data_IF_668181483237
#
_entry.id   IF_668181483237
#
_cell.length_a   1.000
_cell.length_b   1.000
_cell.length_c   1.000
_cell.angle_alpha   90.00
_cell.angle_beta   90.00
_cell.angle_gamma   90.00
#
_symmetry.space_group_name_H-M   'P 1'
#
loop_
_entity.id
_entity.type
_entity.pdbx_description
1 polymer ?
#
# COMPACT_ATOMS: atom_id res chain seq x y z
N UNK A 1 -4.41 2.31 -17.87
CA UNK A 1 -3.00 3.10 -17.97
C UNK A 1 -2.16 2.66 -19.24
N UNK A 2 -1.82 3.41 -19.82
CA UNK A 2 -0.85 2.90 -21.21
C UNK A 2 0.26 2.45 -20.32
N UNK A 3 0.84 0.83 -20.76
CA UNK A 3 1.45 0.42 -20.05
C UNK A 3 2.97 0.51 -20.12
N UNK A 4 3.45 1.17 -21.54
CA UNK A 4 4.19 1.79 -22.02
C UNK A 4 4.64 3.10 -21.51
N UNK A 5 3.84 4.26 -20.99
CA UNK A 5 3.77 5.05 -20.28
C UNK A 5 4.45 4.97 -18.43
N UNK A 6 4.09 3.90 -18.24
CA UNK A 6 4.39 3.63 -16.54
C UNK A 6 5.56 3.14 -16.78
N UNK A 7 6.22 2.33 -17.95
CA UNK A 7 7.66 1.21 -18.02
C UNK A 7 8.21 2.70 -18.05
N UNK A 8 8.03 3.78 -18.95
CA UNK A 8 8.83 4.91 -19.50
C UNK A 8 9.01 5.38 -17.75
N UNK A 9 8.17 5.83 -17.18
CA UNK A 9 8.51 6.29 -15.82
C UNK A 9 9.70 5.84 -14.75
N UNK A 10 8.88 4.45 -14.79
CA UNK A 10 9.80 3.54 -13.79
C UNK A 10 11.64 3.42 -14.64
N UNK A 11 11.95 3.63 -16.23
CA UNK A 11 12.87 3.62 -16.33
C UNK A 11 13.87 4.95 -16.05
N UNK A 12 12.93 6.63 -15.85
CA UNK A 12 13.22 7.85 -15.74
C UNK A 12 13.62 7.67 -14.32
N UNK A 13 12.83 7.07 -13.16
CA UNK A 13 13.70 6.83 -11.92
C UNK A 13 14.91 5.62 -11.83
N UNK A 14 14.95 4.76 -12.71
CA UNK A 14 16.08 4.02 -12.64
C UNK A 14 17.60 4.58 -13.18
N UNK A 15 17.18 5.42 -14.01
CA UNK A 15 18.11 6.15 -14.77
C UNK A 15 19.04 7.44 -13.83
N UNK A 16 17.60 8.31 -13.01
CA UNK A 16 17.94 9.04 -12.11
C UNK A 16 18.75 8.58 -11.05
N UNK A 17 18.96 7.32 -10.71
CA UNK A 17 20.02 6.15 -9.61
C UNK A 17 18.74 5.67 -9.07
N UNK A 18 17.75 5.39 -9.09
CA UNK A 18 16.61 5.10 -7.96
C UNK A 18 17.30 3.29 -7.77
N UNK A 19 17.13 3.00 -6.67
CA UNK A 19 17.79 1.53 -5.83
C UNK A 19 16.80 0.65 -5.79
N UNK A 20 15.26 1.88 -5.75
CA UNK A 20 13.95 0.63 -5.85
C UNK A 20 12.88 1.51 -6.62
N UNK A 21 11.98 0.56 -7.54
CA UNK A 21 11.00 1.59 -7.90
C UNK A 21 9.32 0.68 -7.60
N UNK A 22 8.43 1.16 -7.44
CA UNK A 22 7.27 0.58 -6.87
C UNK A 22 6.53 0.64 -7.80
N UNK A 23 5.65 -0.88 -8.06
CA UNK A 23 4.47 -0.88 -8.80
C UNK A 23 3.47 -0.09 -8.42
N UNK A 24 2.51 -0.12 -10.00
CA UNK A 24 1.47 0.76 -9.93
C UNK A 24 0.43 0.08 -9.57
N UNK A 25 0.02 -0.60 -8.05
CA UNK A 25 -0.49 -1.30 -7.20
C UNK A 25 -1.54 -0.90 -6.10
N UNK A 26 -1.42 0.15 -5.54
CA UNK A 26 -1.64 1.31 -4.68
C UNK A 26 -3.16 1.22 -4.34
N UNK A 27 -3.83 1.19 -5.66
CA UNK A 27 -4.89 1.28 -5.56
C UNK A 27 -6.27 -0.12 -6.89
N UNK A 28 -5.52 -0.84 -6.46
CA UNK A 28 -5.45 -2.14 -7.44
C UNK A 28 -6.34 -3.56 -6.51
N UNK A 29 -6.53 -3.26 -5.72
CA UNK A 29 -7.23 -4.39 -4.59
C UNK A 29 -8.53 -4.43 -4.94
N UNK A 30 -9.42 -5.46 -4.99
CA UNK A 30 -10.46 -6.03 -5.48
C UNK A 30 -11.60 -5.11 -5.41
N UNK A 31 -11.57 -4.62 -3.86
CA UNK A 31 -12.53 -3.65 -3.56
C UNK A 31 -12.48 -2.42 -4.22
N UNK A 32 -11.58 -1.98 -5.00
CA UNK A 32 -10.91 -0.94 -5.33
C UNK A 32 -11.67 -0.94 -7.10
N UNK A 33 -11.52 -2.10 -7.38
CA UNK A 33 -11.59 -2.24 -9.09
C UNK A 33 -13.17 -3.03 -9.27
N UNK A 34 -13.72 -2.97 -8.08
CA UNK A 34 -15.30 -3.41 -7.92
C UNK A 34 -15.92 -2.32 -8.13
N UNK A 35 -16.13 -1.13 -7.51
CA UNK A 35 -16.60 0.12 -7.85
C UNK A 35 -16.11 0.89 -8.65
N UNK A 36 -14.88 0.68 -9.42
CA UNK A 36 -14.82 0.79 -11.04
C UNK A 36 -15.54 -0.26 -12.54
N UNK A 37 -16.34 -1.18 -11.69
CA UNK A 37 -17.18 -2.24 -12.55
C UNK A 37 -15.39 -3.31 -13.36
N UNK A 38 -14.61 -3.04 -12.79
CA UNK A 38 -13.34 -3.96 -13.36
C UNK A 38 -12.40 -5.41 -13.10
N UNK A 39 -13.26 -5.31 -11.62
CA UNK A 39 -13.18 -6.39 -10.41
C UNK A 39 -12.46 -7.40 -11.29
N UNK A 40 -13.29 -8.25 -12.08
CA UNK A 40 -12.99 -9.07 -13.62
C UNK A 40 -11.97 -9.10 -14.13
N UNK A 41 -11.57 -7.83 -14.13
CA UNK A 41 -9.69 -7.87 -14.71
C UNK A 41 -8.36 -7.43 -13.81
N UNK A 42 -9.16 -7.86 -12.26
CA UNK A 42 -7.83 -8.03 -11.13
C UNK A 42 -6.80 -8.51 -12.13
N UNK A 43 -6.63 -9.31 -12.15
CA UNK A 43 -5.46 -10.40 -12.67
C UNK A 43 -4.44 -9.70 -13.93
N UNK A 44 -5.18 -9.02 -15.07
CA UNK A 44 -4.58 -8.43 -15.70
C UNK A 44 -4.07 -7.09 -15.94
N UNK A 45 -4.60 -6.25 -14.69
CA UNK A 45 -4.52 -4.77 -14.29
C UNK A 45 -2.87 -5.18 -13.18
N UNK A 46 -3.49 -6.02 -12.79
CA UNK A 46 -2.02 -5.60 -11.76
C UNK A 46 -0.82 -6.85 -12.14
N UNK A 47 -0.74 -7.89 -13.13
CA UNK A 47 0.06 -8.35 -14.14
C UNK A 47 0.76 -7.33 -15.20
N UNK A 48 -0.13 -6.31 -15.66
CA UNK A 48 0.48 -5.43 -16.40
C UNK A 48 1.28 -4.17 -15.97
N UNK A 49 0.81 -4.08 -14.09
CA UNK A 49 1.42 -2.60 -13.21
C UNK A 49 3.18 -3.66 -13.43
N UNK A 50 2.96 -4.80 -12.92
CA UNK A 50 4.25 -5.50 -12.22
C UNK A 50 5.53 -5.78 -13.66
N UNK A 51 4.73 -6.16 -14.35
CA UNK A 51 5.42 -6.25 -15.60
C UNK A 51 5.88 -5.11 -16.20
N UNK A 52 5.51 -3.86 -16.59
CA UNK A 52 6.03 -2.55 -16.24
C UNK A 52 7.38 -2.21 -15.43
N UNK A 53 7.36 -2.84 -14.20
CA UNK A 53 8.24 -2.41 -13.91
C UNK A 53 9.46 -3.17 -13.88
N UNK A 54 9.16 -4.88 -13.84
CA UNK A 54 10.21 -5.86 -14.44
C UNK A 54 10.77 -5.61 -15.39
N UNK A 55 10.26 -5.22 -16.70
CA UNK A 55 10.76 -4.96 -18.36
C UNK A 55 11.70 -3.54 -17.97
N UNK A 56 11.18 -2.53 -16.93
CA UNK A 56 11.90 -1.29 -17.35
C UNK A 56 13.39 -2.02 -16.29
N UNK A 57 13.13 -2.31 -15.49
CA UNK A 57 14.46 -2.99 -14.45
C UNK A 57 15.29 -3.80 -15.76
N UNK A 58 14.97 -4.61 -16.39
CA UNK A 58 15.74 -5.13 -17.51
C UNK A 58 16.40 -4.22 -18.86
N UNK A 59 15.43 -3.65 -18.86
CA UNK A 59 15.89 -2.77 -20.25
C UNK A 59 16.94 -1.72 -19.76
N UNK A 60 16.66 -1.27 -18.56
CA UNK A 60 18.17 -0.54 -18.22
C UNK A 60 19.18 -1.35 -17.37
N UNK A 61 19.33 -2.41 -17.93
CA UNK A 61 20.25 -3.37 -17.58
C UNK A 61 21.04 -3.52 -16.03
N UNK A 62 19.74 -2.93 -14.81
CA UNK A 62 19.91 -2.74 -13.51
C UNK A 62 19.13 -3.92 -12.46
N UNK A 63 19.74 -5.37 -12.74
CA UNK A 63 19.38 -6.19 -12.03
C UNK A 63 19.80 -6.02 -10.25
N UNK A 64 20.16 -4.24 -9.70
CA UNK A 64 20.59 -4.47 -8.55
C UNK A 64 18.95 -3.72 -7.85
N UNK A 65 17.98 -2.82 -8.96
CA UNK A 65 17.30 -2.01 -8.55
C UNK A 65 15.72 -3.15 -8.10
N UNK A 66 15.92 -2.91 -6.98
CA UNK A 66 14.12 -3.65 -6.03
C UNK A 66 13.22 -3.51 -7.03
N UNK A 67 12.27 -3.80 -6.98
CA UNK A 67 10.82 -3.70 -7.42
C UNK A 67 9.85 -3.90 -6.09
N UNK A 68 9.69 -2.84 -5.05
CA UNK A 68 8.16 -2.91 -4.05
C UNK A 68 6.70 -3.06 -4.51
N UNK A 69 6.28 -4.51 -4.35
CA UNK A 69 5.02 -4.03 -4.55
C UNK A 69 4.28 -3.35 -3.85
N UNK A 70 3.61 -2.24 -4.50
CA UNK A 70 2.62 -1.85 -3.34
C UNK A 70 1.53 -2.50 -2.95
N UNK A 71 1.03 -2.80 -1.63
CA UNK A 71 -0.16 -3.30 -1.26
C UNK A 71 -1.13 -1.78 0.01
N UNK A 72 -2.04 -1.44 -0.34
CA UNK A 72 -2.80 0.11 0.44
C UNK A 72 -3.63 -0.87 0.99
N UNK A 73 -3.91 -0.28 2.20
CA UNK A 73 -5.44 -0.67 2.61
C UNK A 73 -6.55 0.26 2.61
N UNK A 74 -6.41 1.11 1.15
CA UNK A 74 -7.64 2.08 0.77
C UNK A 74 -8.88 0.95 0.53
N UNK A 75 -9.65 2.10 0.36
CA UNK A 75 -10.70 1.45 -0.11
C UNK A 75 -11.56 2.50 -0.92
N UNK A 76 -12.59 2.50 -1.57
CA UNK A 76 -13.12 3.14 -2.45
C UNK A 76 -13.47 4.82 -1.80
N UNK A 77 -13.15 5.47 -2.58
CA UNK A 77 -13.71 6.88 -2.34
C UNK A 77 -14.84 7.01 -2.14
N UNK A 78 -15.30 8.20 -1.18
CA UNK A 78 -16.99 8.64 -1.55
C UNK A 78 -17.62 8.67 -2.57
N UNK A 79 -16.94 9.22 -3.54
CA UNK A 79 -17.32 9.88 -4.99
C UNK A 79 -16.99 8.72 -6.15
N UNK A 80 -16.26 7.84 -5.53
CA UNK A 80 -16.57 6.68 -6.42
C UNK A 80 -17.93 5.62 -7.16
N UNK A 81 -18.75 6.31 -5.59
CA UNK A 81 -20.48 6.01 -6.15
C UNK A 81 -21.06 6.66 -6.22
N UNK A 82 -22.35 6.31 -7.77
CA UNK A 82 -23.17 7.57 -8.12
C UNK A 82 -24.14 7.66 -6.78
N UNK A 83 -24.47 6.97 -6.24
CA UNK A 83 -25.86 7.51 -5.28
C UNK A 83 -25.06 6.64 -3.95
N UNK A 84 -25.99 7.58 -2.81
CA UNK A 84 -26.07 7.62 -1.10
C UNK A 84 -26.39 5.71 -0.82
N UNK A 85 -26.97 5.20 -1.78
CA UNK A 85 -27.70 3.86 -1.33
C UNK A 85 -26.36 2.76 -1.78
N UNK A 86 -26.32 2.51 -2.92
CA UNK A 86 -24.80 2.30 -3.45
C UNK A 86 -23.97 2.31 -2.26
N UNK A 87 -23.49 3.31 -2.00
CA UNK A 87 -22.33 3.91 -0.85
C UNK A 87 -22.53 2.87 0.43
N UNK A 88 -23.60 2.85 0.57
CA UNK A 88 -24.08 2.33 1.85
C UNK A 88 -24.19 1.17 1.75
N UNK A 89 -25.12 0.67 0.66
CA UNK A 89 -24.88 -1.16 0.56
C UNK A 89 -23.17 -1.72 0.55
N UNK A 90 -22.70 -0.60 -0.44
CA UNK A 90 -21.00 -1.61 -0.36
C UNK A 90 -20.36 -1.37 1.32
N UNK A 91 -20.42 0.11 2.08
CA UNK A 91 -20.01 -0.33 3.47
C UNK A 91 -20.12 -1.54 4.22
N UNK A 92 -21.41 -1.78 4.05
CA UNK A 92 -22.42 -3.59 4.46
C UNK A 92 -21.27 -4.26 4.29
N UNK A 93 -20.43 -4.35 3.30
CA UNK A 93 -20.08 -5.23 2.87
C UNK A 93 -18.71 -5.64 3.56
N UNK A 94 -17.60 -4.05 4.13
CA UNK A 94 -16.82 -4.20 4.62
C UNK A 94 -16.38 -4.60 6.22
N UNK A 95 -16.48 -6.03 5.58
CA UNK A 95 -15.96 -6.37 6.62
C UNK A 95 -14.80 -7.13 6.99
N UNK A 96 -14.35 -7.53 8.51
CA UNK A 96 -13.32 -8.12 8.74
C UNK A 96 -12.63 -9.10 7.53
N UNK A 97 -13.34 -10.29 7.61
CA UNK A 97 -13.48 -11.18 6.31
C UNK A 97 -12.70 -10.74 5.06
N UNK A 98 -13.92 -9.93 4.37
CA UNK A 98 -13.68 -8.74 3.34
C UNK A 98 -12.31 -8.33 2.75
N UNK A 99 -12.08 -7.64 3.89
CA UNK A 99 -10.47 -7.00 4.04
C UNK A 99 -9.51 -8.45 3.62
N UNK A 100 -9.62 -9.12 4.52
CA UNK A 100 -8.64 -10.20 4.51
C UNK A 100 -8.64 -10.82 3.38
N UNK A 101 -9.95 -11.39 2.70
CA UNK A 101 -9.76 -12.27 1.21
C UNK A 101 -9.22 -10.86 0.40
N UNK A 102 -9.72 -9.85 0.45
CA UNK A 102 -9.02 -8.67 -0.92
C UNK A 102 -7.39 -8.23 -0.40
N UNK A 103 -7.19 -8.24 0.62
CA UNK A 103 -5.83 -7.82 0.85
C UNK A 103 -4.76 -9.37 0.70
N UNK A 104 -5.09 -10.38 0.75
CA UNK A 104 -4.16 -11.30 0.96
C UNK A 104 -4.48 -12.05 -0.76
N UNK A 105 -5.85 -11.48 -1.44
CA UNK A 105 -5.32 -11.67 -2.94
C UNK A 105 -4.10 -11.09 -3.62
N UNK A 106 -4.13 -9.36 -3.05
CA UNK A 106 -2.88 -8.49 -4.08
C UNK A 106 -1.94 -8.88 -3.15
N UNK A 107 -1.80 -9.05 -1.98
CA UNK A 107 -0.69 -9.49 -1.11
C UNK A 107 0.12 -11.13 -2.07
N UNK A 108 -0.49 -12.19 -2.24
CA UNK A 108 -0.02 -13.31 -2.99
C UNK A 108 0.17 -13.09 -4.46
N UNK A 109 -0.66 -12.51 -5.11
CA UNK A 109 -0.30 -11.77 -6.76
C UNK A 109 0.50 -11.06 -6.68
N UNK A 110 1.22 -9.96 -5.78
CA UNK A 110 2.70 -9.32 -5.80
C UNK A 110 3.53 -10.74 -5.78
N UNK A 111 3.66 -11.23 -4.49
CA UNK A 111 4.65 -12.57 -3.95
C UNK A 111 5.08 -13.32 -5.65
N UNK A 112 3.91 -13.76 -6.21
CA UNK A 112 3.96 -14.75 -7.46
C UNK A 112 4.29 -14.55 -8.37
N UNK A 113 4.37 -13.06 -8.85
CA UNK A 113 4.37 -12.51 -10.07
C UNK A 113 6.06 -11.25 -9.78
N UNK A 114 7.02 -11.76 -8.63
CA UNK A 114 8.13 -10.99 -9.28
C UNK A 114 8.34 -9.74 -8.52
N UNK A 115 7.81 -9.41 -7.51
CA UNK A 115 7.88 -8.50 -6.66
C UNK A 115 9.00 -8.99 -5.54
N UNK A 116 9.89 -8.13 -5.38
CA UNK A 116 11.50 -8.71 -4.59
C UNK A 116 10.48 -8.06 -2.61
N UNK A 117 10.07 -7.39 -2.47
CA UNK A 117 9.05 -7.32 -1.24
C UNK A 117 8.14 -6.40 -1.33
N UNK A 118 7.39 -6.49 -0.31
CA UNK A 118 5.74 -6.26 -0.16
C UNK A 118 6.11 -4.02 0.35
N UNK A 119 5.61 -3.52 -0.12
CA UNK A 119 5.86 -2.16 0.69
C UNK A 119 4.27 -2.00 1.20
N UNK A 120 3.98 -2.14 2.74
CA UNK A 120 2.68 -1.55 2.89
C UNK A 120 2.69 0.32 2.80
N UNK A 121 1.96 0.63 2.19
CA UNK A 121 2.05 2.03 1.69
C UNK A 121 0.79 2.57 1.92
N UNK A 122 1.63 3.77 2.90
CA UNK A 122 0.39 5.02 3.65
C UNK A 122 -0.59 3.97 4.56
N UNK A 123 0.21 3.43 5.58
CA UNK A 123 -0.32 3.40 6.87
C UNK A 123 -1.13 4.02 8.09
N UNK A 124 -2.05 4.04 7.98
CA UNK A 124 -2.70 5.35 8.99
C UNK A 124 -3.98 4.84 9.31
N UNK A 125 -4.69 3.58 9.13
CA UNK A 125 -6.41 3.02 9.38
C UNK A 125 -6.54 2.08 10.50
N UNK A 126 -6.28 2.34 11.55
CA UNK A 126 -6.08 1.46 13.00
C UNK A 126 -7.47 0.13 13.07
N UNK A 127 -8.39 0.98 12.13
CA UNK A 127 -9.35 -0.13 11.94
C UNK A 127 -9.31 -1.67 11.03
N UNK A 128 -8.15 -1.16 10.11
CA UNK A 128 -7.48 -2.29 9.40
C UNK A 128 -6.00 -2.50 9.54
N UNK A 129 -5.44 -1.70 10.04
CA UNK A 129 -4.09 -1.95 9.75
C UNK A 129 -3.50 -3.64 9.57
N UNK A 130 -4.16 -4.05 11.03
CA UNK A 130 -3.48 -5.10 11.84
C UNK A 130 -3.87 -6.42 10.38
N UNK A 131 -4.86 -6.12 9.76
CA UNK A 131 -5.62 -7.25 8.45
C UNK A 131 -4.43 -7.20 7.35
N UNK A 132 -3.95 -6.20 6.86
CA UNK A 132 -3.23 -5.79 6.08
C UNK A 132 -1.49 -5.85 6.14
N UNK A 133 -1.66 -5.78 7.40
CA UNK A 133 0.29 -6.57 8.37
C UNK A 133 0.11 -7.96 8.30
N UNK A 134 -1.25 -8.61 8.36
CA UNK A 134 -0.89 -10.35 8.53
C UNK A 134 -0.80 -10.82 7.00
N UNK A 135 -2.43 -10.03 6.47
CA UNK A 135 -2.02 -10.57 4.49
C UNK A 135 -0.53 -10.28 4.08
N UNK A 136 0.29 -9.65 4.16
CA UNK A 136 1.77 -9.40 3.95
C UNK A 136 2.44 -9.84 4.39
N UNK A 137 2.10 -10.19 5.53
CA UNK A 137 3.18 -11.25 6.27
C UNK A 137 3.16 -12.71 6.12
N UNK A 138 1.94 -13.08 5.78
CA UNK A 138 1.90 -14.35 4.96
C UNK A 138 1.95 -14.46 3.21
N UNK A 139 2.28 -13.32 2.63
CA UNK A 139 2.96 -13.46 1.31
C UNK A 139 4.37 -14.67 1.28
N UNK A 140 5.18 -14.13 2.39
CA UNK A 140 6.33 -14.62 1.92
C UNK A 140 7.52 -13.77 1.53
N UNK A 141 7.19 -12.71 1.38
CA UNK A 141 8.51 -11.46 1.13
C UNK A 141 8.59 -11.23 2.07
N UNK A 142 9.94 -10.35 1.99
CA UNK A 142 10.25 -9.40 3.07
C UNK A 142 8.75 -8.00 2.92
N UNK A 143 9.11 -7.56 4.33
CA UNK A 143 7.98 -6.50 4.57
C UNK A 143 8.46 -4.97 4.65
N UNK A 144 8.40 -4.05 4.10
CA UNK A 144 8.39 -2.84 4.62
C UNK A 144 7.14 -2.03 4.94
N UNK A 145 7.20 -1.02 5.65
CA UNK A 145 6.26 -0.81 6.05
C UNK A 145 6.14 1.03 6.13
N UNK A 146 5.60 1.87 5.40
CA UNK A 146 5.51 3.78 5.15
C UNK A 146 4.16 3.53 6.27
N UNK A 147 3.89 4.35 7.12
CA UNK A 147 3.21 4.30 8.03
C UNK A 147 2.70 6.36 8.03
N UNK A 148 2.06 6.82 8.39
CA UNK A 148 1.44 7.86 8.21
C UNK A 148 0.60 8.78 9.33
N UNK A 149 1.41 9.97 9.82
CA UNK A 149 0.73 10.88 10.82
C UNK A 149 0.56 12.01 10.52
N UNK A 150 -0.29 12.60 11.29
CA UNK A 150 -0.72 14.59 11.44
C UNK A 150 -0.52 14.96 12.91
N UNK A 151 -0.27 16.23 12.44
CA UNK A 151 -0.31 16.98 14.12
C UNK A 151 -1.72 17.24 14.41
N UNK A 152 -2.34 16.75 15.62
CA UNK A 152 -3.35 17.16 15.97
C UNK A 152 -3.36 17.08 17.40
N UNK A 153 -3.04 18.29 17.93
CA UNK A 153 -2.63 18.77 19.50
C UNK A 153 -1.70 17.26 20.10
N UNK A 154 -1.04 17.09 18.97
CA UNK A 154 -0.23 15.87 19.29
C UNK A 154 -0.31 15.03 18.00
N UNK A 155 1.06 14.02 17.93
CA UNK A 155 0.48 13.37 16.64
C UNK A 155 -0.44 11.95 16.71
N UNK A 156 -0.84 11.67 15.81
CA UNK A 156 -2.31 11.03 15.32
C UNK A 156 -2.00 10.21 14.39
N UNK A 157 -2.55 9.00 14.18
CA UNK A 157 -2.74 8.45 12.92
C UNK A 157 -3.74 9.18 11.74
N UNK A 158 -3.19 9.40 10.67
CA UNK A 158 -3.82 10.33 9.38
C UNK A 158 -5.56 9.75 9.07
N UNK A 159 -6.26 10.17 9.48
CA UNK A 159 -7.21 9.89 9.71
C UNK A 159 -8.38 11.10 9.60
N UNK A 160 -9.47 10.98 8.94
CA UNK A 160 -10.73 12.12 9.07
C UNK A 160 -11.96 11.70 9.90
N UNK A 161 -11.71 10.50 9.58
CA UNK A 161 -12.87 9.87 10.89
C UNK A 161 -12.99 10.09 12.50
N UNK A 162 -11.89 9.98 12.79
CA UNK A 162 -11.82 9.99 14.48
C UNK A 162 -10.15 10.24 14.32
N UNK A 163 -9.62 10.28 15.51
CA UNK A 163 -8.51 11.04 16.21
C UNK A 163 -7.56 9.71 16.87
N UNK A 164 -6.52 8.98 16.50
CA UNK A 164 -6.00 8.37 17.22
C UNK A 164 -4.53 7.75 17.20
N UNK A 165 -4.21 7.59 18.39
CA UNK A 165 -2.34 7.91 18.77
C UNK A 165 -1.29 7.28 17.40
N UNK A 166 -0.85 7.73 17.13
CA UNK A 166 0.45 7.48 16.12
C UNK A 166 0.84 6.67 16.90
N UNK A 167 1.71 6.70 17.85
CA UNK A 167 1.94 5.96 18.49
C UNK A 167 1.58 4.28 19.47
N UNK A 168 0.07 4.18 19.42
CA UNK A 168 -0.64 3.55 19.68
C UNK A 168 -0.58 2.68 18.24
N UNK A 169 -1.07 3.49 17.18
CA UNK A 169 -1.42 2.60 16.04
C UNK A 169 0.17 1.98 15.56
N UNK A 170 0.90 2.29 15.98
CA UNK A 170 2.13 1.66 15.63
C UNK A 170 2.60 0.63 16.34
N UNK A 171 2.17 0.76 17.38
CA UNK A 171 2.63 -0.46 18.61
C UNK A 171 1.32 -1.87 18.86
N UNK A 172 0.52 -1.28 17.97
CA UNK A 172 -0.31 -2.27 17.47
C UNK A 172 0.15 -3.71 16.82
N UNK A 173 0.79 -3.11 16.03
CA UNK A 173 1.35 -3.86 14.70
C UNK A 173 2.96 -4.11 14.77
N UNK A 174 3.59 -3.83 15.81
CA UNK A 174 5.46 -4.00 16.12
C UNK A 174 5.39 -5.24 16.29
N UNK A 175 4.48 -6.60 16.37
CA UNK A 175 4.29 -7.87 16.34
C UNK A 175 4.83 -8.70 15.44
N UNK A 176 4.39 -7.97 14.42
CA UNK A 176 4.57 -8.69 12.82
C UNK A 176 6.19 -8.15 12.58
N UNK A 177 6.49 -9.28 11.55
CA UNK A 177 7.95 -8.98 11.25
C UNK A 177 8.51 -8.26 10.14
N UNK A 178 8.83 -7.03 10.60
CA UNK A 178 9.02 -6.05 9.82
C UNK A 178 10.58 -6.07 8.72
N UNK A 179 11.05 -6.03 7.62
CA UNK A 179 12.53 -5.98 7.56
C UNK A 179 12.84 -4.49 7.41
N UNK A 180 11.97 -3.35 7.16
CA UNK A 180 12.00 -1.68 7.78
C UNK A 180 11.29 -0.94 7.74
N UNK A 181 10.66 0.10 8.32
CA UNK A 181 9.84 1.17 9.24
C UNK A 181 10.27 2.53 8.50
N UNK A 182 9.13 3.38 7.93
CA UNK A 182 9.46 4.09 7.84
C UNK A 182 8.24 5.33 7.40
N UNK A 183 8.28 6.74 7.60
CA UNK A 183 7.39 7.67 7.59
C UNK A 183 6.81 8.36 5.69
N UNK A 184 5.79 8.47 5.58
CA UNK A 184 5.17 9.13 4.47
C UNK A 184 4.16 9.30 4.39
N UNK A 185 4.06 9.98 3.24
CA UNK A 185 2.92 11.01 2.89
C UNK A 185 2.38 11.83 4.06
N UNK A 186 3.05 12.68 5.11
CA UNK A 186 3.24 13.39 6.12
C UNK A 186 3.19 14.30 5.87
N UNK A 187 3.07 15.88 6.49
CA UNK A 187 4.02 16.94 6.42
C UNK A 187 5.14 17.35 6.91
N UNK A 188 6.17 17.88 6.54
CA UNK A 188 7.38 18.00 6.81
C UNK A 188 7.60 18.40 8.30
N UNK A 189 6.52 19.28 8.94
CA UNK A 189 6.47 19.56 10.27
C UNK A 189 6.16 18.64 11.20
N UNK A 190 6.33 17.12 11.18
CA UNK A 190 6.07 16.35 12.12
C UNK A 190 6.96 14.84 11.51
N UNK A 191 7.44 14.94 10.71
CA UNK A 191 8.52 13.89 10.35
C UNK A 191 9.45 13.56 11.29
N UNK A 192 9.73 14.28 12.12
CA UNK A 192 10.86 14.60 12.95
C UNK A 192 10.29 13.33 14.14
N UNK A 193 9.46 14.39 14.62
CA UNK A 193 8.16 13.62 15.61
C UNK A 193 8.12 12.45 15.39
N UNK A 194 7.54 11.83 13.96
CA UNK A 194 6.74 10.54 13.57
C UNK A 194 8.32 9.50 14.02
N UNK A 195 9.53 10.08 13.06
CA UNK A 195 10.61 9.30 13.53
C UNK A 195 11.10 8.56 14.82
N UNK A 196 11.07 9.75 15.78
CA UNK A 196 11.27 9.64 17.09
C UNK A 196 10.48 8.50 18.32
N UNK A 197 8.99 8.71 17.75
CA UNK A 197 7.84 7.65 18.07
C UNK A 197 8.40 6.19 17.30
N UNK A 198 8.27 6.31 15.93
CA UNK A 198 9.22 5.24 15.61
C UNK A 198 9.83 4.41 15.78
N UNK A 199 11.45 4.93 15.98
CA UNK A 199 12.27 4.39 17.03
C UNK A 199 12.47 4.15 18.20
N UNK A 200 11.30 4.12 19.14
CA UNK A 200 10.59 4.13 20.34
C UNK A 200 9.74 2.94 20.34
N UNK A 201 9.47 2.10 19.06
CA UNK A 201 8.32 0.92 19.09
C UNK A 201 9.17 -0.04 18.56
N UNK A 202 10.09 0.44 17.43
CA UNK A 202 10.93 -0.90 16.40
C UNK A 202 12.29 -0.37 17.14
#
# INVERSE_FOLDING_TARGET
LESDTLKQIHKDYIEAGSSIITTNTYATNRMILETAGVDNQFKEINLSAINAALEAREECGRDDVLIAGSLSHQIPYEDAFETQEEREKFKKKLTPEYFQKSFDELAFFLADNGCDFILLELMYRPDRIEIIFDSASKAGLPVWAGFSSRNKDGLIALTTDYDYSFKKMISNVKHHKLDAVGIMHCEINVIEQSIKELKEVY
#
